data_IF_857412066741
#
_entry.id   IF_857412066741
#
_cell.length_a   1.000
_cell.length_b   1.000
_cell.length_c   1.000
_cell.angle_alpha   90.00
_cell.angle_beta   90.00
_cell.angle_gamma   90.00
#
_symmetry.space_group_name_H-M   'P 1'
#
loop_
_entity.id
_entity.type
_entity.pdbx_description
1 polymer ?
#
# COMPACT_ATOMS: atom_id res chain seq x y z
N UNK A 1 -9.49 2.33 -3.24
CA UNK A 1 -10.01 2.28 -2.34
C UNK A 1 -9.83 1.27 -1.09
N UNK A 2 -10.28 0.32 -1.56
CA UNK A 2 -10.07 -1.13 -0.99
C UNK A 2 -9.11 -1.85 -0.55
N UNK A 3 -8.19 -1.65 -1.16
CA UNK A 3 -6.45 -1.89 -1.67
C UNK A 3 -5.62 -0.69 -0.22
N UNK A 4 -5.93 -0.05 -0.18
CA UNK A 4 -5.98 0.70 1.11
C UNK A 4 -6.57 0.55 2.30
N UNK A 5 -7.65 -0.10 2.16
CA UNK A 5 -8.51 -0.05 3.38
C UNK A 5 -8.67 0.94 4.14
N UNK A 6 -9.21 1.53 3.08
CA UNK A 6 -9.51 3.64 3.71
C UNK A 6 -10.91 3.68 3.09
N UNK A 7 -11.70 4.07 3.01
CA UNK A 7 -12.99 5.39 2.54
C UNK A 7 -12.17 5.83 1.59
N UNK A 8 -13.45 6.28 0.73
CA UNK A 8 -13.13 7.13 -0.20
C UNK A 8 -13.52 9.07 0.22
N UNK A 9 -13.89 8.83 1.53
CA UNK A 9 -14.17 10.51 2.60
C UNK A 9 -12.97 10.22 3.26
N UNK A 10 -12.06 9.46 3.30
CA UNK A 10 -10.74 10.08 4.05
C UNK A 10 -9.88 11.01 3.34
N UNK A 11 -9.34 11.81 4.38
CA UNK A 11 -8.53 12.90 4.29
C UNK A 11 -7.20 12.82 3.31
N UNK A 12 -6.36 13.06 3.15
CA UNK A 12 -5.29 13.24 2.29
C UNK A 12 -4.26 12.63 3.20
N UNK A 13 -4.54 13.05 4.56
CA UNK A 13 -3.06 12.80 5.55
C UNK A 13 -3.46 11.28 5.58
N UNK A 14 -4.81 10.28 6.01
CA UNK A 14 -5.71 9.64 5.91
C UNK A 14 -4.60 8.67 5.21
N UNK A 15 -4.92 9.34 3.80
CA UNK A 15 -4.90 8.34 2.21
C UNK A 15 -2.96 7.86 2.60
N UNK A 16 -2.44 8.96 3.15
CA UNK A 16 -0.39 8.90 3.38
C UNK A 16 -0.83 7.85 3.97
N UNK A 17 -0.49 8.08 5.86
CA UNK A 17 -0.86 7.52 6.61
C UNK A 17 -1.20 5.35 6.18
N UNK A 18 -2.42 5.23 6.01
CA UNK A 18 -2.94 4.40 5.25
C UNK A 18 -1.79 3.53 4.28
N UNK A 19 -1.39 4.45 3.57
CA UNK A 19 -0.49 3.67 2.17
C UNK A 19 0.76 3.56 3.28
N UNK A 20 1.40 4.08 3.47
CA UNK A 20 2.81 3.74 4.86
C UNK A 20 2.36 2.72 5.69
N UNK A 21 1.48 2.07 6.18
CA UNK A 21 1.29 1.78 7.57
C UNK A 21 1.70 -0.11 6.52
N UNK A 22 0.64 0.22 5.51
CA UNK A 22 0.53 -1.29 4.52
C UNK A 22 1.95 -1.80 3.77
N UNK A 23 2.71 -0.07 3.53
CA UNK A 23 3.87 -0.51 3.34
C UNK A 23 4.80 -1.28 4.24
N UNK A 24 4.54 -0.74 5.29
CA UNK A 24 5.63 -1.28 6.22
C UNK A 24 4.87 -2.67 6.44
N UNK A 25 3.86 -3.17 6.76
CA UNK A 25 3.25 -4.05 7.05
C UNK A 25 4.01 -5.34 6.14
N UNK A 26 3.40 -5.09 4.91
CA UNK A 26 3.90 -5.70 3.40
C UNK A 26 5.36 -5.67 3.13
N UNK A 27 5.88 -5.10 3.18
CA UNK A 27 7.52 -4.60 2.98
C UNK A 27 8.29 -6.17 2.57
N UNK A 28 8.77 -6.25 1.16
CA UNK A 28 9.47 -7.94 1.45
C UNK A 28 10.70 -8.46 2.05
N UNK A 29 11.25 -6.88 2.20
CA UNK A 29 12.88 -7.26 3.26
C UNK A 29 11.98 -7.56 4.53
N UNK A 30 10.76 -7.23 5.14
CA UNK A 30 10.49 -7.58 6.50
C UNK A 30 10.10 -9.14 6.80
N UNK A 31 9.61 -9.64 5.33
CA UNK A 31 9.05 -10.91 5.12
C UNK A 31 10.26 -11.99 4.75
N UNK A 32 11.52 -11.34 3.94
CA UNK A 32 12.15 -11.93 3.17
C UNK A 32 12.65 -13.60 4.62
N UNK A 33 12.64 -13.57 5.78
CA UNK A 33 13.04 -14.47 6.24
C UNK A 33 12.13 -15.01 6.72
N UNK A 34 10.78 -15.27 5.91
CA UNK A 34 9.79 -16.51 6.19
C UNK A 34 9.68 -17.03 5.12
N UNK A 35 10.46 -16.79 4.23
CA UNK A 35 10.35 -17.70 3.20
C UNK A 35 10.16 -17.04 1.69
N UNK A 36 10.74 -17.57 0.41
CA UNK A 36 10.44 -16.52 -0.58
C UNK A 36 9.10 -16.76 -1.19
N UNK A 37 8.26 -18.01 -0.88
CA UNK A 37 7.05 -17.48 -1.36
C UNK A 37 5.74 -16.08 -1.14
N UNK A 38 6.34 -16.26 0.44
CA UNK A 38 5.70 -14.97 1.55
C UNK A 38 6.18 -13.99 0.77
N UNK A 39 7.49 -14.00 0.43
CA UNK A 39 8.49 -12.92 0.03
C UNK A 39 7.29 -12.26 -1.55
N UNK A 40 7.16 -13.22 -2.27
CA UNK A 40 6.61 -12.89 -3.43
C UNK A 40 5.29 -12.48 -3.42
N UNK A 41 4.60 -13.25 -2.37
CA UNK A 41 3.41 -12.44 -2.11
C UNK A 41 3.31 -11.14 -1.50
N UNK A 42 3.96 -10.70 -0.95
CA UNK A 42 4.64 -9.07 -0.34
C UNK A 42 5.02 -8.25 -1.61
N UNK A 43 5.47 -8.93 -2.42
CA UNK A 43 5.88 -7.78 -3.77
C UNK A 43 4.79 -7.54 -4.52
N UNK A 44 4.20 -8.71 -4.53
CA UNK A 44 3.09 -8.68 -5.66
C UNK A 44 1.91 -7.42 -4.60
N UNK A 45 1.45 -7.76 -3.48
CA UNK A 45 0.53 -6.85 -2.52
C UNK A 45 1.28 -5.76 -2.76
N UNK A 46 2.66 -5.35 -2.40
CA UNK A 46 2.96 -4.09 -2.52
C UNK A 46 2.54 -3.57 -3.66
N UNK A 47 2.94 -3.99 -4.81
CA UNK A 47 2.83 -3.77 -6.47
C UNK A 47 0.73 -2.97 -6.32
N UNK A 48 0.17 -3.65 -5.94
CA UNK A 48 -1.36 -3.42 -6.08
C UNK A 48 -1.45 -2.11 -5.02
N UNK A 49 -1.01 -2.66 -4.10
CA UNK A 49 -0.63 -0.94 -3.00
C UNK A 49 -0.44 0.71 -3.58
N UNK A 50 1.07 0.26 -4.31
CA UNK A 50 1.39 1.34 -5.07
C UNK A 50 0.64 2.07 -6.03
N UNK A 51 0.34 0.80 -6.85
CA UNK A 51 -1.19 1.32 -8.10
C UNK A 51 -1.97 1.93 -7.50
N UNK A 52 -2.36 0.96 -6.85
CA UNK A 52 -3.98 1.93 -5.67
C UNK A 52 -3.20 3.37 -5.41
N UNK A 53 -2.57 3.38 -4.69
CA UNK A 53 -2.09 5.20 -4.13
C UNK A 53 -1.94 5.76 -5.61
N UNK A 54 -1.21 5.42 -6.43
CA UNK A 54 -0.54 6.44 -7.78
C UNK A 54 -2.32 7.07 -8.20
N UNK A 55 -3.14 5.97 -8.71
CA UNK A 55 -4.28 6.28 -8.65
C UNK A 55 -5.12 7.40 -8.24
N UNK A 56 -5.35 7.22 -6.83
CA UNK A 56 -5.97 8.14 -5.52
C UNK A 56 -5.11 9.46 -5.91
N UNK A 57 -3.85 9.57 -5.92
CA UNK A 57 -2.89 10.60 -5.54
C UNK A 57 -3.41 11.14 -6.82
N UNK A 58 -3.40 10.51 -8.12
CA UNK A 58 -3.60 11.54 -9.52
C UNK A 58 -4.98 11.91 -9.09
N UNK A 59 -5.92 11.23 -8.93
CA UNK A 59 -7.46 11.45 -8.70
C UNK A 59 -7.61 12.88 -7.66
N UNK A 60 -7.20 13.24 -6.45
CA UNK A 60 -7.23 13.98 -5.45
C UNK A 60 -6.37 14.83 -6.00
N UNK A 61 -5.50 14.72 -7.11
CA UNK A 61 -4.14 15.74 -7.75
C UNK A 61 -3.18 16.10 -6.04
N UNK A 62 -2.91 14.97 -5.53
CA UNK A 62 -1.63 14.82 -4.38
C UNK A 62 -0.48 14.48 -5.22
N UNK A 63 0.35 15.03 -4.35
CA UNK A 63 1.94 14.63 -4.71
C UNK A 63 2.41 13.71 -3.94
#
# INVERSE_FOLDING_TARGET
YKVLEIEPTASDEEVRKAYRNLVLKHHPDRVSTLGEDIRKAAEEKLQRINDAKERIFKARGMK
#
